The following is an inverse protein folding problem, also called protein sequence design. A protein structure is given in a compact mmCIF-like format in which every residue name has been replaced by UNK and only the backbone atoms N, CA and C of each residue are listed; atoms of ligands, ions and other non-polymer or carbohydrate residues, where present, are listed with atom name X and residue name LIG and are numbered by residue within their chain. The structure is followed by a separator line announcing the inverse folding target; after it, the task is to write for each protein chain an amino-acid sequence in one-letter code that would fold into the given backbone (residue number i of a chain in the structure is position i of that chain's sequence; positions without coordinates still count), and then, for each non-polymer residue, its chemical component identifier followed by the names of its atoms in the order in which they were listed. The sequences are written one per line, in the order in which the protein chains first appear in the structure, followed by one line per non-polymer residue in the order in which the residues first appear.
data_IF_949604289025
#
_entry.id   IF_949604289025
#
_cell.length_a   1.000
_cell.length_b   1.000
_cell.length_c   1.000
_cell.angle_alpha   90.00
_cell.angle_beta   90.00
_cell.angle_gamma   90.00
#
_symmetry.space_group_name_H-M   'P 1'
#
loop_
_entity.id
_entity.type
_entity.pdbx_description
1 polymer ?
#
# COMPACT_ATOMS: atom_id res chain seq x y z
N UNK A 1 -27.96 -70.44 -50.64
CA UNK A 1 -27.37 -69.97 -49.39
C UNK A 1 -27.90 -69.01 -48.69
N UNK A 2 -28.32 -68.44 -47.17
CA UNK A 2 -28.02 -69.24 -46.48
C UNK A 2 -28.91 -68.33 -45.05
N UNK A 3 -29.55 -69.24 -44.53
CA UNK A 3 -30.54 -68.49 -43.13
C UNK A 3 -31.20 -67.67 -42.52
N UNK A 4 -32.15 -67.36 -42.06
CA UNK A 4 -32.84 -67.79 -40.74
C UNK A 4 -32.67 -67.51 -39.70
N UNK A 5 -33.53 -66.30 -39.19
CA UNK A 5 -34.13 -66.17 -37.83
C UNK A 5 -33.26 -65.20 -37.17
N UNK A 6 -33.78 -64.17 -36.05
CA UNK A 6 -35.31 -63.46 -35.97
C UNK A 6 -35.24 -62.49 -34.53
N UNK A 7 -36.48 -61.47 -35.31
CA UNK A 7 -37.20 -61.45 -34.33
C UNK A 7 -37.39 -60.98 -32.69
N UNK A 8 -37.66 -59.69 -32.57
CA UNK A 8 -38.84 -59.83 -30.61
C UNK A 8 -38.29 -58.33 -29.73
N UNK A 9 -38.98 -57.42 -30.19
CA UNK A 9 -39.76 -57.00 -29.02
C UNK A 9 -39.00 -55.28 -28.39
N UNK A 10 -39.58 -54.81 -28.10
CA UNK A 10 -40.08 -53.47 -27.43
C UNK A 10 -39.45 -53.75 -26.08
N UNK A 11 -39.24 -52.83 -25.22
CA UNK A 11 -39.48 -52.25 -23.89
C UNK A 11 -39.10 -50.86 -23.83
N UNK A 12 -40.17 -50.72 -22.26
CA UNK A 12 -40.09 -48.92 -21.82
C UNK A 12 -39.56 -48.95 -20.81
N UNK A 13 -39.41 -47.66 -20.85
CA UNK A 13 -38.64 -47.09 -19.50
C UNK A 13 -37.78 -47.68 -18.34
N UNK A 14 -36.67 -46.17 -18.36
CA UNK A 14 -35.90 -46.44 -16.73
C UNK A 14 -35.40 -44.88 -17.22
N UNK A 15 -35.81 -43.86 -16.44
CA UNK A 15 -35.55 -43.34 -14.83
C UNK A 15 -33.82 -43.22 -15.10
N UNK A 16 -33.67 -41.97 -15.40
CA UNK A 16 -31.90 -41.44 -15.16
C UNK A 16 -32.29 -41.21 -13.69
N UNK A 17 -31.16 -41.63 -13.34
CA UNK A 17 -30.51 -41.56 -11.45
C UNK A 17 -29.33 -40.45 -11.72
N UNK A 18 -30.01 -39.53 -11.27
CA UNK A 18 -28.95 -38.36 -9.81
C UNK A 18 -27.79 -38.21 -10.27
N UNK A 19 -26.98 -37.39 -10.75
CA UNK A 19 -26.20 -36.73 -10.78
C UNK A 19 -25.66 -35.62 -10.46
N UNK A 20 -25.34 -35.76 -9.02
CA UNK A 20 -24.98 -34.63 -8.07
C UNK A 20 -24.18 -33.61 -8.81
N UNK A 21 -24.42 -32.17 -8.35
CA UNK A 21 -24.04 -31.20 -9.26
C UNK A 21 -22.04 -31.64 -8.40
N UNK A 22 -21.12 -31.45 -9.46
CA UNK A 22 -19.64 -30.75 -9.49
C UNK A 22 -19.41 -29.83 -8.63
N UNK A 23 -18.81 -30.69 -7.64
CA UNK A 23 -17.99 -29.05 -7.18
C UNK A 23 -17.39 -28.50 -7.96
N UNK A 24 -18.15 -26.76 -7.92
CA UNK A 24 -17.37 -25.94 -9.13
C UNK A 24 -16.30 -25.48 -7.43
N UNK A 25 -15.21 -25.65 -8.08
CA UNK A 25 -14.24 -25.16 -6.88
C UNK A 25 -14.30 -23.97 -7.06
N UNK A 26 -14.08 -22.99 -5.72
CA UNK A 26 -14.18 -21.55 -5.68
C UNK A 26 -12.85 -21.08 -6.84
N UNK A 27 -12.60 -20.80 -7.77
CA UNK A 27 -11.90 -19.49 -8.02
C UNK A 27 -11.76 -18.44 -7.14
N UNK A 28 -10.67 -18.83 -6.70
CA UNK A 28 -10.67 -17.28 -5.48
C UNK A 28 -10.78 -16.16 -6.53
N UNK A 29 -11.46 -15.77 -6.43
CA UNK A 29 -11.62 -14.26 -6.85
C UNK A 29 -10.95 -13.31 -6.31
N UNK A 30 -10.06 -13.01 -6.76
CA UNK A 30 -8.91 -11.93 -6.21
C UNK A 30 -9.42 -10.84 -6.73
N UNK A 31 -10.51 -10.30 -5.52
CA UNK A 31 -11.33 -9.28 -5.31
C UNK A 31 -10.06 -7.79 -5.35
N UNK A 32 -9.79 -7.87 -6.59
CA UNK A 32 -9.10 -6.50 -7.03
C UNK A 32 -9.30 -5.56 -6.12
N UNK A 33 -8.72 -4.72 -5.51
CA UNK A 33 -9.43 -3.62 -4.53
C UNK A 33 -9.50 -2.49 -5.82
N UNK A 34 -10.46 -1.49 -6.40
CA UNK A 34 -10.66 -0.85 -7.04
C UNK A 34 -9.30 0.28 -7.78
N UNK A 35 -9.47 0.76 -8.63
CA UNK A 35 -7.84 1.38 -9.06
C UNK A 35 -7.16 2.31 -8.11
N UNK A 36 -8.93 3.12 -7.93
CA UNK A 36 -8.83 4.23 -6.55
C UNK A 36 -7.80 3.45 -5.14
N UNK A 37 -8.29 2.46 -4.97
CA UNK A 37 -7.65 1.90 -3.47
C UNK A 37 -6.43 1.19 -3.63
N UNK A 38 -5.91 0.64 -4.83
CA UNK A 38 -4.87 0.19 -4.43
C UNK A 38 -3.69 0.65 -3.45
N UNK A 39 -2.87 -0.17 -2.92
CA UNK A 39 -2.16 0.38 -1.44
C UNK A 39 -2.74 1.08 -0.58
N UNK A 40 -4.14 1.49 -0.25
CA UNK A 40 -4.73 2.13 0.43
C UNK A 40 -5.62 1.66 1.20
N UNK A 41 -5.49 1.51 2.73
CA UNK A 41 -6.77 0.73 3.62
C UNK A 41 -7.53 1.67 4.28
N UNK A 42 -8.68 1.14 4.72
CA UNK A 42 -9.63 2.01 6.13
C UNK A 42 -8.85 1.36 7.11
N UNK A 43 -8.61 2.25 7.93
CA UNK A 43 -8.80 2.15 9.45
C UNK A 43 -10.01 2.55 10.19
N UNK A 44 -11.06 1.94 10.57
CA UNK A 44 -12.20 1.91 11.14
C UNK A 44 -11.81 2.33 12.55
N UNK A 45 -10.93 2.12 13.35
CA UNK A 45 -10.72 2.17 15.09
C UNK A 45 -9.98 3.32 15.02
N UNK A 46 -8.71 3.62 13.73
CA UNK A 46 -8.07 5.01 14.25
C UNK A 46 -8.43 5.86 13.37
N UNK A 47 -9.76 5.56 12.36
CA UNK A 47 -10.53 6.70 11.45
C UNK A 47 -9.15 7.71 10.89
N UNK A 48 -9.03 6.99 9.86
CA UNK A 48 -7.93 7.11 8.88
C UNK A 48 -7.84 6.00 7.77
N UNK A 49 -7.42 6.83 6.50
CA UNK A 49 -6.77 5.94 5.03
C UNK A 49 -5.51 6.11 5.87
N UNK A 50 -4.83 4.54 5.39
CA UNK A 50 -3.30 4.51 5.68
C UNK A 50 -2.92 4.15 3.99
N UNK A 51 -2.21 4.72 3.92
CA UNK A 51 -1.31 3.99 2.41
C UNK A 51 0.00 2.99 2.37
N UNK A 52 -0.24 1.97 2.44
CA UNK A 52 1.25 1.37 2.18
C UNK A 52 1.36 0.34 0.96
N UNK A 53 2.49 0.80 0.70
CA UNK A 53 3.21 0.85 -0.67
C UNK A 53 4.92 -0.18 -0.63
N UNK A 54 4.66 -1.41 -0.80
CA UNK A 54 6.07 -2.17 -0.84
C UNK A 54 7.14 -2.05 -2.48
N UNK A 55 8.13 -1.43 -2.24
CA UNK A 55 9.20 -1.58 -2.78
C UNK A 55 10.24 -2.38 -2.81
N UNK A 56 10.75 -3.83 -3.51
CA UNK A 56 11.65 -4.33 -2.30
C UNK A 56 11.80 -4.61 -1.44
N UNK A 57 12.54 -3.93 -0.39
CA UNK A 57 12.89 -4.06 1.21
C UNK A 57 12.05 -2.88 1.63
N UNK A 58 11.65 -1.91 0.62
CA UNK A 58 11.35 -0.67 0.81
C UNK A 58 9.87 -0.58 1.35
N UNK A 59 9.42 -0.08 2.23
CA UNK A 59 8.18 0.65 2.56
C UNK A 59 8.27 1.49 3.18
N UNK A 60 6.64 2.47 1.56
CA UNK A 60 6.22 3.24 1.69
C UNK A 60 4.89 3.38 2.35
N UNK A 61 5.18 4.04 3.95
CA UNK A 61 3.55 4.24 4.58
C UNK A 61 3.29 5.32 4.67
N UNK A 62 2.25 5.86 4.64
CA UNK A 62 1.42 7.28 5.32
C UNK A 62 0.18 6.80 5.62
N UNK A 63 -0.01 7.73 7.18
CA UNK A 63 -1.79 8.14 7.12
C UNK A 63 -2.11 9.01 7.52
N UNK A 64 -3.62 9.16 7.15
CA UNK A 64 -4.24 10.30 6.76
C UNK A 64 -5.52 10.41 7.78
N UNK A 65 -5.43 10.87 8.69
CA UNK A 65 -6.63 10.84 9.91
C UNK A 65 -7.66 11.88 8.91
N UNK A 66 -8.71 11.20 9.74
CA UNK A 66 -10.37 12.04 9.42
C UNK A 66 -10.31 13.23 9.86
N UNK A 67 -10.36 12.99 11.35
CA UNK A 67 -10.25 14.26 12.21
C UNK A 67 -9.28 15.34 11.69
N UNK A 68 -8.37 15.41 11.22
CA UNK A 68 -6.98 16.36 11.24
C UNK A 68 -7.27 17.05 9.67
N UNK A 69 -7.89 16.14 8.61
CA UNK A 69 -8.06 16.09 7.20
C UNK A 69 -9.07 16.59 6.90
N UNK A 70 -10.55 17.24 7.65
CA UNK A 70 -11.62 17.65 7.37
C UNK A 70 -12.48 16.59 6.96
N UNK A 71 -12.46 15.51 7.42
CA UNK A 71 -13.84 14.21 7.47
C UNK A 71 -12.65 12.66 6.67
N UNK A 72 -13.75 12.16 6.25
CA UNK A 72 -13.45 10.27 5.52
C UNK A 72 -13.05 11.09 4.13
N UNK A 73 -13.61 11.58 2.88
CA UNK A 73 -13.61 11.91 1.79
C UNK A 73 -12.37 12.88 1.79
N UNK A 74 -12.33 13.97 2.45
CA UNK A 74 -10.69 15.09 2.27
C UNK A 74 -9.53 13.97 2.31
N UNK A 75 -9.82 13.19 3.44
CA UNK A 75 -8.74 12.09 3.61
C UNK A 75 -8.24 11.42 2.53
N UNK A 76 -9.40 10.74 2.22
CA UNK A 76 -8.81 9.61 1.17
C UNK A 76 -7.92 10.54 -0.36
N UNK A 77 -8.78 11.78 -0.51
CA UNK A 77 -8.14 12.50 -1.81
C UNK A 77 -6.65 13.31 -0.97
N UNK A 78 -6.24 12.79 -0.35
CA UNK A 78 -4.99 13.04 0.34
C UNK A 78 -4.11 11.76 0.17
N UNK A 79 -4.83 11.02 0.55
CA UNK A 79 -4.38 9.41 0.34
C UNK A 79 -3.67 9.05 -1.25
N UNK A 80 -4.87 9.02 -1.58
CA UNK A 80 -4.43 8.70 -3.12
C UNK A 80 -3.48 9.95 -3.95
N UNK A 81 -3.86 11.07 -3.93
CA UNK A 81 -2.42 12.29 -4.30
C UNK A 81 -1.42 11.95 -3.99
N UNK A 82 -0.91 11.32 -2.28
CA UNK A 82 0.11 10.92 -1.89
C UNK A 82 0.59 9.82 -2.81
N UNK A 83 -0.29 8.72 -2.41
CA UNK A 83 0.15 7.15 -3.19
C UNK A 83 0.60 7.44 -4.87
N UNK A 84 -0.33 8.17 -5.68
CA UNK A 84 0.21 8.54 -6.74
C UNK A 84 1.50 9.07 -7.29
N UNK A 85 1.93 10.27 -6.37
CA UNK A 85 2.69 10.59 -6.14
C UNK A 85 3.93 9.32 -5.96
N UNK A 86 3.81 8.44 -4.69
CA UNK A 86 4.74 7.64 -4.47
C UNK A 86 4.97 6.93 -5.47
N UNK A 87 3.89 5.93 -6.07
CA UNK A 87 4.20 5.24 -7.50
C UNK A 87 4.66 5.62 -8.31
N UNK A 88 4.57 7.11 -8.70
CA UNK A 88 5.11 7.66 -9.90
C UNK A 88 6.69 7.94 -9.50
N UNK A 89 7.20 7.99 -8.59
CA UNK A 89 8.58 8.79 -8.20
C UNK A 89 9.50 7.21 -7.33
N UNK A 90 8.81 6.02 -7.47
CA UNK A 90 9.45 5.08 -7.02
C UNK A 90 9.44 3.69 -7.77
N UNK A 91 9.74 3.66 -8.89
CA UNK A 91 8.69 2.66 -9.68
C UNK A 91 9.36 1.46 -8.80
N UNK A 92 8.75 0.02 -9.10
CA UNK A 92 9.60 -0.88 -9.01
C UNK A 92 10.49 -1.66 -10.11
N UNK A 93 11.58 -2.41 -9.47
CA UNK A 93 12.41 -2.68 -10.27
C UNK A 93 12.46 -3.18 -11.80
N UNK A 94 13.65 -2.86 -12.78
CA UNK A 94 12.96 -2.98 -14.02
C UNK A 94 13.45 -5.00 -14.14
N UNK A 95 12.20 -5.39 -14.85
CA UNK A 95 12.54 -6.83 -15.42
C UNK A 95 13.83 -7.31 -15.71
N UNK A 96 14.22 -6.43 -16.51
CA UNK A 96 15.65 -6.52 -16.79
C UNK A 96 16.89 -6.00 -15.64
N UNK A 97 16.77 -5.70 -14.86
CA UNK A 97 17.68 -5.30 -13.81
C UNK A 97 17.57 -7.01 -13.09
N UNK A 98 16.22 -7.14 -12.86
CA UNK A 98 16.45 -8.34 -12.21
C UNK A 98 16.52 -9.68 -12.84
N UNK A 99 16.71 -9.57 -14.13
CA UNK A 99 16.87 -10.87 -14.77
C UNK A 99 18.67 -10.52 -15.17
N UNK A 100 19.35 -9.65 -15.03
CA UNK A 100 20.85 -9.37 -14.89
C UNK A 100 21.50 -9.78 -13.51
N UNK A 101 20.49 -10.13 -12.61
CA UNK A 101 20.53 -10.21 -11.14
C UNK A 101 21.88 -11.50 -11.03
N UNK A 102 22.40 -11.80 -10.35
CA UNK A 102 23.13 -13.13 -10.36
C UNK A 102 22.77 -13.59 -8.97
N UNK A 103 22.48 -14.70 -9.09
CA UNK A 103 21.90 -16.03 -8.29
C UNK A 103 23.25 -16.70 -7.35
N UNK A 104 23.05 -16.70 -6.43
CA UNK A 104 24.18 -17.51 -5.82
C UNK A 104 24.44 -18.80 -6.04
N UNK A 105 22.78 -20.00 -6.38
CA UNK A 105 23.37 -20.84 -7.49
C UNK A 105 23.74 -21.09 -8.83
N UNK A 106 24.34 -19.75 -9.18
CA UNK A 106 24.57 -19.50 -10.73
C UNK A 106 26.01 -20.57 -11.19
N UNK A 107 25.74 -21.37 -11.86
CA UNK A 107 27.56 -22.42 -12.22
C UNK A 107 28.09 -21.90 -12.92
N UNK A 108 27.33 -21.10 -13.71
CA UNK A 108 28.15 -20.12 -14.66
C UNK A 108 28.80 -18.47 -15.19
N UNK A 109 28.64 -18.31 -13.81
CA UNK A 109 28.69 -17.05 -13.23
C UNK A 109 28.09 -16.08 -14.23
N UNK A 110 26.93 -16.04 -14.70
CA UNK A 110 26.30 -15.56 -16.28
C UNK A 110 24.84 -15.69 -16.23
N UNK A 111 24.17 -14.80 -15.41
CA UNK A 111 22.62 -15.39 -15.35
C UNK A 111 21.45 -14.93 -16.86
N UNK A 112 21.23 -16.60 -16.46
CA UNK A 112 20.65 -16.65 -17.97
C UNK A 112 21.29 -17.72 -19.33
N UNK A 113 22.53 -17.31 -18.94
CA UNK A 113 23.49 -18.18 -19.48
C UNK A 113 23.61 -19.88 -18.82
N UNK A 114 23.33 -20.86 -19.77
CA UNK A 114 23.57 -22.17 -18.86
C UNK A 114 24.27 -22.83 -20.31
N UNK A 115 25.00 -23.96 -19.25
CA UNK A 115 25.83 -24.90 -20.18
C UNK A 115 25.39 -25.94 -20.19
N UNK A 116 25.61 -26.91 -20.75
CA UNK A 116 24.66 -28.13 -21.08
C UNK A 116 26.28 -29.10 -20.75
N UNK A 117 26.11 -30.27 -19.74
CA UNK A 117 26.90 -31.01 -20.14
C UNK A 117 26.45 -32.57 -20.46
N UNK A 118 27.59 -33.33 -21.57
CA UNK A 118 27.34 -34.78 -21.50
C UNK A 118 26.87 -35.39 -20.14
N UNK A 119 27.47 -36.65 -20.01
CA UNK A 119 27.49 -37.71 -18.95
C UNK A 119 28.81 -37.49 -18.54
N UNK A 120 29.92 -37.34 -19.34
CA UNK A 120 31.56 -36.91 -18.53
C UNK A 120 31.64 -35.84 -18.11
N UNK A 121 30.37 -34.87 -18.08
CA UNK A 121 30.70 -33.64 -17.56
C UNK A 121 31.42 -32.52 -18.38
N UNK A 122 31.37 -32.75 -19.71
CA UNK A 122 32.01 -32.18 -20.68
C UNK A 122 31.07 -31.05 -21.74
N UNK A 123 31.18 -30.14 -21.59
CA UNK A 123 29.94 -28.90 -22.50
C UNK A 123 29.98 -29.44 -23.57
N UNK A 124 28.52 -29.59 -23.91
CA UNK A 124 28.17 -29.98 -25.45
C UNK A 124 27.36 -29.01 -25.80
N UNK A 125 27.10 -28.01 -25.10
CA UNK A 125 26.23 -26.95 -25.80
C UNK A 125 26.06 -25.46 -24.56
N UNK A 126 26.13 -24.39 -25.09
CA UNK A 126 25.71 -23.18 -24.61
C UNK A 126 24.47 -22.78 -24.86
N UNK A 127 23.90 -22.80 -23.66
CA UNK A 127 22.01 -21.82 -24.36
C UNK A 127 21.86 -20.58 -23.22
N UNK A 128 21.28 -19.52 -24.05
CA UNK A 128 21.29 -17.83 -23.34
C UNK A 128 19.67 -18.48 -23.55
N UNK A 129 18.74 -18.44 -22.30
CA UNK A 129 17.75 -17.75 -21.87
C UNK A 129 17.28 -16.94 -21.14
N UNK A 130 16.09 -16.45 -21.68
CA UNK A 130 15.35 -15.38 -20.86
C UNK A 130 14.05 -15.09 -21.28
N UNK A 131 13.19 -14.41 -20.17
CA UNK A 131 11.76 -14.67 -19.96
C UNK A 131 11.81 -12.76 -20.21
N UNK A 132 11.24 -12.44 -22.00
CA UNK A 132 11.33 -11.44 -22.00
C UNK A 132 9.19 -11.33 -21.34
N UNK A 133 8.71 -12.08 -21.67
CA UNK A 133 7.03 -11.30 -21.64
C UNK A 133 6.59 -12.15 -20.18
N UNK A 134 5.44 -12.12 -19.54
CA UNK A 134 4.61 -13.04 -18.68
C UNK A 134 3.93 -13.64 -19.82
N UNK A 135 5.23 -15.91 -19.48
CA UNK A 135 4.36 -16.87 -20.47
C UNK A 135 5.35 -16.67 -21.60
N UNK A 136 5.95 -15.58 -22.31
CA UNK A 136 6.87 -15.37 -23.39
C UNK A 136 8.33 -16.03 -23.18
N UNK A 137 9.12 -16.78 -23.54
CA UNK A 137 10.35 -17.31 -22.91
C UNK A 137 10.85 -17.60 -24.82
N UNK A 138 12.30 -17.02 -24.08
CA UNK A 138 12.94 -17.07 -25.75
C UNK A 138 14.45 -17.79 -25.72
N UNK A 139 14.74 -18.69 -26.05
CA UNK A 139 16.21 -19.29 -26.06
C UNK A 139 16.60 -19.47 -27.35
N UNK A 140 18.28 -19.31 -27.51
CA UNK A 140 18.62 -19.99 -28.19
C UNK A 140 19.91 -20.52 -27.65
N UNK A 141 20.07 -21.91 -28.77
CA UNK A 141 21.73 -22.97 -28.23
C UNK A 141 22.61 -22.93 -29.65
N UNK A 142 24.08 -22.89 -28.72
CA UNK A 142 25.10 -22.90 -29.40
C UNK A 142 25.94 -24.42 -29.00
N UNK A 143 25.80 -25.35 -30.06
CA UNK A 143 26.59 -26.82 -30.05
C UNK A 143 28.26 -26.07 -29.87
N UNK A 144 28.41 -27.06 -29.00
CA UNK A 144 30.36 -26.77 -28.90
C UNK A 144 31.02 -28.10 -30.19
N UNK A 145 29.77 -28.71 -30.65
CA UNK A 145 30.74 -29.73 -32.07
C UNK A 145 30.47 -28.41 -33.25
N UNK A 146 30.16 -27.74 -32.79
CA UNK A 146 29.77 -26.73 -34.08
C UNK A 146 30.76 -25.65 -34.28
N UNK A 147 31.01 -24.65 -33.39
CA UNK A 147 31.54 -23.92 -32.96
C UNK A 147 32.91 -23.73 -31.82
N UNK A 148 32.57 -24.79 -31.32
CA UNK A 148 34.16 -25.12 -30.41
C UNK A 148 33.57 -24.40 -28.76
N UNK A 149 34.32 -25.04 -27.95
CA UNK A 149 33.87 -24.51 -26.26
C UNK A 149 33.76 -22.55 -25.98
N UNK A 150 34.79 -22.05 -26.39
CA UNK A 150 34.90 -20.81 -26.12
C UNK A 150 34.41 -20.18 -27.38
N UNK A 151 33.91 -20.51 -28.06
CA UNK A 151 33.10 -19.41 -29.16
C UNK A 151 31.74 -19.64 -29.04
N UNK A 152 31.34 -20.91 -28.71
CA UNK A 152 29.57 -21.18 -27.97
C UNK A 152 29.24 -20.32 -26.97
N UNK A 153 30.18 -20.49 -26.29
CA UNK A 153 30.28 -19.57 -25.25
C UNK A 153 29.99 -18.06 -25.16
N UNK A 154 30.70 -17.84 -26.34
CA UNK A 154 31.01 -16.13 -26.66
C UNK A 154 29.43 -15.69 -26.96
N UNK A 155 29.21 -16.85 -27.99
CA UNK A 155 27.64 -16.82 -28.93
C UNK A 155 26.83 -16.33 -28.46
N UNK A 156 26.81 -17.62 -27.11
CA UNK A 156 25.53 -17.44 -26.17
C UNK A 156 25.29 -16.47 -24.95
N UNK A 157 26.65 -15.55 -24.97
CA UNK A 157 26.81 -14.33 -23.90
C UNK A 157 26.09 -13.05 -24.80
N UNK A 158 26.51 -12.79 -25.95
CA UNK A 158 26.25 -12.16 -26.71
C UNK A 158 24.47 -12.12 -27.12
N UNK A 159 23.97 -13.48 -27.46
CA UNK A 159 22.84 -13.68 -27.69
C UNK A 159 21.65 -13.40 -25.89
N UNK A 160 22.37 -13.63 -25.55
CA UNK A 160 21.57 -13.20 -23.73
C UNK A 160 21.74 -11.81 -23.83
N UNK A 161 22.72 -11.01 -24.29
CA UNK A 161 22.85 -9.41 -24.23
C UNK A 161 21.85 -8.81 -25.26
N UNK A 162 21.54 -9.72 -26.48
CA UNK A 162 20.28 -9.02 -27.38
C UNK A 162 19.40 -9.43 -26.68
N UNK A 163 18.54 -10.53 -26.08
CA UNK A 163 17.64 -10.65 -25.53
C UNK A 163 17.52 -9.96 -24.25
N UNK A 164 18.11 -9.08 -23.23
CA UNK A 164 18.30 -8.53 -22.08
C UNK A 164 17.74 -6.78 -23.02
N UNK A 165 17.89 -6.80 -24.33
CA UNK A 165 17.99 -5.50 -24.58
C UNK A 165 16.67 -5.30 -25.18
N UNK A 166 16.38 -6.21 -25.48
CA UNK A 166 14.58 -6.73 -25.98
C UNK A 166 13.74 -6.35 -24.88
N UNK A 167 14.11 -7.05 -23.60
CA UNK A 167 13.05 -6.67 -21.93
C UNK A 167 12.73 -5.13 -21.73
N UNK A 168 11.50 -5.41 -22.02
CA UNK A 168 10.68 -3.92 -21.28
C UNK A 168 9.99 -3.94 -20.35
N UNK A 169 9.76 -2.89 -19.67
CA UNK A 169 8.70 -2.73 -18.26
C UNK A 169 9.43 -2.86 -17.14
N UNK A 170 8.16 -3.30 -16.07
CA UNK A 170 8.73 -2.97 -14.44
C UNK A 170 8.31 -4.61 -14.19
N UNK A 171 8.84 -4.79 -13.41
CA UNK A 171 8.97 -6.27 -12.57
C UNK A 171 7.33 -6.05 -11.70
N UNK A 172 6.26 -7.46 -12.28
CA UNK A 172 4.97 -7.27 -11.14
C UNK A 172 4.56 -6.43 -10.80
N UNK A 173 3.96 -5.34 -11.76
CA UNK A 173 3.08 -4.12 -11.43
C UNK A 173 1.44 -4.91 -11.26
N UNK A 174 0.95 -4.21 -10.92
CA UNK A 174 -0.92 -4.82 -10.25
C UNK A 174 -1.45 -3.99 -11.28
N UNK A 175 -2.22 -4.92 -11.78
CA UNK A 175 -3.25 -3.90 -12.83
C UNK A 175 -3.22 -2.39 -12.49
N UNK A 176 -3.62 -2.27 -11.25
CA UNK A 176 -4.46 -1.19 -10.25
C UNK A 176 -3.71 0.03 -10.73
N UNK A 177 -2.24 -0.35 -10.46
CA UNK A 177 -0.49 0.36 -10.31
C UNK A 177 -0.78 1.16 -11.64
N UNK A 178 -1.11 0.18 -13.19
CA UNK A 178 -0.67 0.50 -14.33
C UNK A 178 -1.90 1.54 -14.67
N UNK A 179 -2.58 1.68 -14.20
CA UNK A 179 -3.96 3.05 -14.40
C UNK A 179 -3.22 3.73 -13.68
N UNK A 180 -2.84 3.88 -12.20
CA UNK A 180 -2.31 5.14 -11.87
C UNK A 180 -1.18 5.98 -11.93
N UNK A 181 -0.42 5.07 -13.00
CA UNK A 181 1.30 5.25 -13.90
C UNK A 181 0.48 6.15 -14.80
N UNK A 182 -0.71 5.85 -15.81
CA UNK A 182 -0.82 6.56 -17.02
C UNK A 182 -2.12 7.62 -16.74
N UNK A 183 -2.50 7.70 -15.60
CA UNK A 183 -3.07 8.80 -15.21
C UNK A 183 -2.79 10.29 -15.02
N UNK A 184 -3.30 11.12 -15.52
CA UNK A 184 -2.60 12.26 -15.20
C UNK A 184 -2.44 12.68 -13.74
N UNK A 185 -1.55 13.75 -13.89
CA UNK A 185 -1.08 13.99 -12.19
C UNK A 185 -2.64 14.33 -11.68
N UNK A 186 -3.16 14.02 -10.24
CA UNK A 186 -4.41 14.95 -9.96
C UNK A 186 -4.51 15.55 -9.87
N UNK A 187 -5.25 16.83 -10.06
CA UNK A 187 -5.70 18.54 -9.70
C UNK A 187 -5.22 18.52 -8.23
N UNK A 188 -4.76 19.56 -7.87
CA UNK A 188 -4.82 20.38 -6.38
C UNK A 188 -6.09 20.30 -6.07
N UNK A 189 -7.05 19.59 -5.77
CA UNK A 189 -8.42 19.48 -5.08
C UNK A 189 -7.97 20.44 -3.79
N UNK A 190 -8.78 21.88 -3.51
CA UNK A 190 -8.80 22.61 -2.62
C UNK A 190 -8.96 21.38 -1.41
N UNK A 191 -7.75 21.33 -0.55
CA UNK A 191 -8.36 20.58 0.71
C UNK A 191 -8.93 21.28 1.50
N UNK A 192 -9.95 21.23 2.60
CA UNK A 192 -9.46 21.47 3.89
C UNK A 192 -8.55 21.76 4.44
N UNK A 193 -8.77 22.85 5.18
CA UNK A 193 -7.60 23.11 6.09
C UNK A 193 -7.04 21.98 7.21
N UNK A 194 -5.70 21.88 7.31
CA UNK A 194 -5.59 20.56 8.14
C UNK A 194 -5.91 21.25 9.35
N UNK A 195 -6.76 20.26 10.19
CA UNK A 195 -7.07 20.78 11.32
C UNK A 195 -6.32 20.88 12.76
N UNK A 196 -5.79 21.63 13.36
CA UNK A 196 -4.64 21.48 14.93
C UNK A 196 -5.24 20.74 15.76
N UNK A 197 -4.38 19.59 16.21
CA UNK A 197 -5.20 18.62 17.15
C UNK A 197 -5.14 19.51 18.31
N UNK A 198 -5.09 20.89 18.74
CA UNK A 198 -5.54 21.41 19.25
C UNK A 198 -6.99 21.81 19.54
N UNK A 199 -7.91 21.95 18.09
CA UNK A 199 -9.39 21.99 17.61
C UNK A 199 -9.83 20.42 17.40
N UNK A 200 -9.45 19.65 17.76
CA UNK A 200 -9.89 18.77 17.39
C UNK A 200 -10.35 18.23 19.02
N UNK A 201 -12.09 18.09 19.56
CA UNK A 201 -13.05 17.72 19.92
C UNK A 201 -12.64 16.13 19.88
N UNK A 202 -12.31 15.82 21.41
CA UNK A 202 -12.42 13.93 21.71
C UNK A 202 -13.64 14.11 22.45
N UNK A 203 -14.64 12.83 21.93
CA UNK A 203 -15.94 13.09 22.56
C UNK A 203 -15.68 11.62 23.30
N UNK A 204 -16.91 11.52 24.75
CA UNK A 204 -17.61 12.90 24.71
C UNK A 204 -16.89 13.75 25.64
N UNK A 205 -16.45 15.11 25.46
CA UNK A 205 -16.42 15.92 25.76
C UNK A 205 -17.16 16.69 26.12
N UNK A 206 -18.36 16.96 27.15
CA UNK A 206 -19.31 17.94 27.19
C UNK A 206 -18.96 19.47 27.27
N UNK A 207 -17.69 20.15 27.82
CA UNK A 207 -17.47 21.40 27.14
C UNK A 207 -17.64 21.78 25.72
N UNK A 208 -17.45 21.29 24.80
CA UNK A 208 -17.77 21.19 23.47
C UNK A 208 -16.18 22.15 23.38
N UNK A 209 -15.19 22.36 24.15
CA UNK A 209 -14.23 23.26 24.07
C UNK A 209 -12.53 22.45 24.60
N UNK A 210 -11.87 22.46 23.47
CA UNK A 210 -10.44 21.40 23.61
C UNK A 210 -9.74 22.02 25.06
N UNK A 211 -9.50 20.50 25.53
CA UNK A 211 -8.73 21.12 26.77
C UNK A 211 -9.39 21.60 28.15
N UNK A 212 -10.56 21.51 27.71
CA UNK A 212 -11.76 21.77 29.13
C UNK A 212 -12.61 20.54 29.60
N UNK A 213 -12.20 20.10 30.72
CA UNK A 213 -13.19 18.71 30.90
C UNK A 213 -13.07 18.66 32.19
N UNK A 214 -14.67 18.19 32.17
CA UNK A 214 -15.33 17.83 33.38
C UNK A 214 -15.04 16.69 34.01
N UNK A 215 -14.46 16.59 35.31
CA UNK A 215 -14.03 15.91 36.23
C UNK A 215 -14.75 15.49 37.60
N UNK A 216 -15.18 14.52 37.57
CA UNK A 216 -16.23 13.46 38.58
C UNK A 216 -15.86 13.19 39.98
N UNK A 217 -16.47 13.29 40.71
CA UNK A 217 -15.78 12.65 42.39
C UNK A 217 -16.15 11.25 42.25
N UNK A 218 -15.29 10.60 42.96
CA UNK A 218 -15.48 9.07 43.57
C UNK A 218 -16.81 8.32 43.34
N UNK A 219 -17.96 9.25 43.46
CA UNK A 219 -19.40 8.93 43.05
C UNK A 219 -19.76 8.95 41.97
N UNK A 220 -19.09 9.68 40.73
CA UNK A 220 -19.11 9.65 39.42
C UNK A 220 -19.92 11.32 39.44
N UNK A 221 -20.34 11.79 39.98
CA UNK A 221 -20.91 13.40 40.09
C UNK A 221 -19.81 14.21 39.42
N UNK A 222 -20.58 14.82 38.93
CA UNK A 222 -19.77 16.36 38.45
C UNK A 222 -19.17 17.14 39.53
N UNK A 223 -17.43 17.30 39.35
CA UNK A 223 -17.04 17.94 40.53
C UNK A 223 -16.48 19.55 40.13
N UNK A 224 -15.81 19.19 39.57
CA UNK A 224 -15.05 20.65 39.13
C UNK A 224 -15.00 20.64 36.85
N UNK A 225 -14.98 21.86 36.49
CA UNK A 225 -14.44 21.74 35.26
C UNK A 225 -12.62 22.20 35.23
N UNK A 226 -12.12 21.55 34.28
CA UNK A 226 -10.77 21.67 34.06
C UNK A 226 -9.94 21.94 33.00
N UNK A 227 -9.47 23.12 32.92
CA UNK A 227 -8.92 23.92 32.05
C UNK A 227 -7.01 23.27 31.91
N UNK A 228 -6.88 22.72 30.68
CA UNK A 228 -5.42 22.29 30.78
C UNK A 228 -4.63 22.37 29.24
N UNK A 229 -3.36 22.92 29.49
CA UNK A 229 -3.19 23.32 28.08
C UNK A 229 -1.24 22.94 28.14
N UNK A 230 -0.90 22.58 26.92
CA UNK A 230 0.88 22.67 27.16
C UNK A 230 1.24 24.20 26.27
N UNK A 231 1.64 25.03 26.95
CA UNK A 231 2.38 25.82 26.71
C UNK A 231 4.05 25.91 26.48
N UNK A 232 4.85 25.12 25.40
CA UNK A 232 5.98 24.79 25.36
C UNK A 232 5.77 23.46 25.55
N UNK A 233 7.22 23.25 26.68
CA UNK A 233 7.11 21.62 27.70
C UNK A 233 6.64 21.70 28.95
N UNK A 234 6.14 23.24 29.33
CA UNK A 234 5.39 23.01 30.41
C UNK A 234 3.45 22.95 30.18
N UNK A 235 3.32 22.63 30.90
CA UNK A 235 1.36 21.47 31.01
C UNK A 235 1.21 22.98 32.25
N UNK A 236 0.28 23.94 31.65
CA UNK A 236 -0.20 24.72 32.52
C UNK A 236 -2.16 24.53 32.72
N UNK A 237 -2.50 24.39 33.43
CA UNK A 237 -3.87 24.02 34.34
C UNK A 237 -4.49 24.87 35.24
N UNK A 238 -5.75 24.94 35.29
CA UNK A 238 -6.90 25.32 36.42
C UNK A 238 -7.78 24.99 36.30
N UNK A 239 -8.06 24.85 37.39
CA UNK A 239 -9.98 24.22 37.85
C UNK A 239 -10.10 24.96 38.90
N UNK A 240 -11.94 24.96 38.38
CA UNK A 240 -13.01 25.40 39.16
C UNK A 240 -13.94 24.42 39.67
N UNK A 241 -14.26 24.47 40.74
CA UNK A 241 -14.90 23.44 41.54
C UNK A 241 -16.67 23.94 41.05
N UNK A 242 -17.49 23.14 40.51
CA UNK A 242 -19.26 23.27 40.88
C UNK A 242 -19.96 23.51 42.03
N UNK A 243 -19.10 23.15 43.37
CA UNK A 243 -19.81 23.05 44.43
C UNK A 243 -19.71 24.89 45.06
N UNK A 244 -18.31 25.34 44.78
CA UNK A 244 -18.42 26.92 44.62
C UNK A 244 -19.23 27.55 43.75
N UNK A 245 -18.83 27.38 42.52
CA UNK A 245 -19.45 28.45 41.29
C UNK A 245 -20.68 27.86 40.68
N UNK A 246 -21.32 26.60 40.87
CA UNK A 246 -21.73 25.96 40.03
C UNK A 246 -21.89 25.81 38.69
N UNK A 247 -22.31 24.92 37.94
CA UNK A 247 -21.96 24.03 36.79
C UNK A 247 -21.49 24.98 35.83
N UNK A 248 -22.61 25.97 35.51
CA UNK A 248 -22.25 27.03 34.28
C UNK A 248 -21.33 27.73 34.75
N UNK A 249 -21.34 28.64 35.46
CA UNK A 249 -20.08 29.39 35.86
C UNK A 249 -18.95 28.81 36.04
N UNK A 250 -18.93 27.30 36.73
CA UNK A 250 -17.05 26.77 36.69
C UNK A 250 -17.03 26.61 35.19
N UNK A 251 -17.66 25.92 34.11
CA UNK A 251 -17.79 25.82 33.07
C UNK A 251 -17.43 27.18 32.29
N UNK A 252 -17.82 28.43 32.40
CA UNK A 252 -17.16 29.85 31.74
C UNK A 252 -16.13 29.93 32.44
N UNK A 253 -15.78 29.88 33.04
CA UNK A 253 -14.58 29.77 33.87
C UNK A 253 -13.47 29.31 33.25
N UNK A 254 -13.43 27.83 33.52
CA UNK A 254 -12.91 26.98 32.46
C UNK A 254 -12.54 27.36 31.28
N UNK A 255 -13.43 27.47 30.43
CA UNK A 255 -13.42 27.79 29.10
C UNK A 255 -12.22 29.69 28.93
N UNK A 256 -12.90 30.46 29.85
CA UNK A 256 -12.14 31.66 29.87
C UNK A 256 -10.56 31.44 30.19
N UNK A 257 -10.26 30.74 30.99
CA UNK A 257 -8.53 29.96 31.69
C UNK A 257 -7.80 29.23 30.46
N UNK A 258 -8.45 28.49 29.53
CA UNK A 258 -8.52 27.83 28.53
C UNK A 258 -7.81 29.04 27.53
N UNK A 259 -8.42 30.27 27.13
CA UNK A 259 -8.44 31.06 26.10
C UNK A 259 -7.31 31.96 26.59
N UNK A 260 -6.99 32.25 27.91
CA UNK A 260 -5.35 32.67 28.38
C UNK A 260 -4.31 31.46 28.17
N UNK A 261 -4.78 30.68 28.26
CA UNK A 261 -3.47 29.60 27.97
C UNK A 261 -3.35 29.71 26.49
N UNK A 262 -3.63 29.62 25.99
CA UNK A 262 -4.15 29.38 24.24
C UNK A 262 -3.18 30.76 23.47
N UNK A 263 -3.02 32.01 24.15
CA UNK A 263 -2.73 33.38 24.16
C UNK A 263 -0.96 33.53 24.44
N UNK A 264 -1.04 32.59 25.67
CA UNK A 264 0.40 32.45 26.09
C UNK A 264 1.24 31.32 25.33
N UNK A 265 0.36 30.41 25.11
CA UNK A 265 0.83 29.37 24.47
C UNK A 265 1.55 30.08 22.81
N UNK A 266 0.87 30.63 22.37
CA UNK A 266 0.53 31.93 21.02
C UNK A 266 1.92 32.79 20.74
N UNK A 267 1.97 33.68 21.99
CA UNK A 267 3.28 33.96 22.40
C UNK A 267 4.29 33.60 22.78
N UNK A 268 4.13 32.31 23.28
CA UNK A 268 5.61 31.61 23.42
C UNK A 268 6.05 31.08 22.11
N UNK A 269 5.03 30.49 21.36
CA UNK A 269 5.57 30.01 19.61
C UNK A 269 6.30 31.24 19.05
N UNK A 270 5.21 32.39 19.23
CA UNK A 270 6.03 33.54 18.42
C UNK A 270 7.66 34.07 18.78
N UNK A 271 7.58 33.61 20.07
CA UNK A 271 9.17 33.59 20.79
C UNK A 271 9.96 32.85 20.18
N UNK A 272 9.82 31.62 19.49
CA UNK A 272 10.78 30.77 19.61
C UNK A 272 10.89 30.74 18.41
N UNK A 273 10.45 31.17 16.90
CA UNK A 273 10.09 31.42 15.66
C UNK A 273 11.43 32.06 15.35
N UNK A 274 12.36 31.39 14.77
CA UNK A 274 13.96 32.51 14.70
C UNK A 274 13.41 33.54 14.07
N UNK A 275 13.90 34.33 14.21
CA UNK A 275 13.90 35.67 13.06
C UNK A 275 14.40 34.92 11.90
N UNK A 276 13.84 34.96 10.75
CA UNK A 276 14.34 34.63 9.26
C UNK A 276 14.80 36.06 8.74
N UNK A 277 16.78 35.80 8.97
CA UNK A 277 17.11 36.62 7.96
C UNK A 277 16.98 37.02 7.29
N UNK A 278 16.18 37.94 6.45
CA UNK A 278 16.50 38.63 4.80
C UNK A 278 17.46 37.84 4.44
N UNK A 279 17.18 37.38 3.32
CA UNK A 279 18.10 37.15 2.25
C UNK A 279 19.07 38.36 1.35
N UNK A 280 20.07 38.55 1.43
CA UNK A 280 20.85 40.11 0.78
C UNK A 280 21.16 39.43 -0.35
#
# INVERSE_FOLDING_TARGET
MAKIKPKIRNASAHADVDSAPKHEVPTAQWTFHAAAMYGIHRSAKDKNWAVILKRGRVVYSKAFSFGIHGGEEAALLLAQAWRDEVVKKYPPASRRKLAEKLRSDSKTGIPGVLCRLDARGEPIAWRAMTQLFPGQKVAKQFSVSRYGAAEAKRLAIAERQKQLRQMTGLQRVHPSEVTVRIAPPREPVPLPRRIDLAEIVRTPNPSGVVGVVLTKDAKGRPARWTAATHVGDKRVSESFSIKVHGDEQAKALAVAAREKHLKMRAESQRAQKPRTRKPR
#
